data_IF_486545345899
#
_entry.id   IF_486545345899
#
_cell.length_a   1.000
_cell.length_b   1.000
_cell.length_c   1.000
_cell.angle_alpha   90.00
_cell.angle_beta   90.00
_cell.angle_gamma   90.00
#
_symmetry.space_group_name_H-M   'P 1'
#
loop_
_entity.id
_entity.type
_entity.pdbx_description
1 polymer ?
#
# COMPACT_ATOMS: atom_id res chain seq x y z
N UNK A 1 26.73 17.29 -8.36
CA UNK A 1 25.42 17.62 -8.71
C UNK A 1 25.23 17.83 -7.34
N UNK A 2 24.20 18.70 -6.79
CA UNK A 2 23.34 18.55 -5.42
C UNK A 2 22.53 17.12 -5.59
N UNK A 3 22.24 16.95 -4.86
CA UNK A 3 21.26 15.83 -4.63
C UNK A 3 19.66 16.17 -4.57
N UNK A 4 18.73 15.54 -5.45
CA UNK A 4 17.61 16.04 -5.28
C UNK A 4 16.60 16.32 -3.27
N UNK A 5 17.77 15.53 -2.48
CA UNK A 5 17.15 15.35 -1.38
C UNK A 5 18.17 16.65 -0.13
N UNK A 6 18.82 17.27 -1.19
CA UNK A 6 19.85 18.07 -0.85
C UNK A 6 19.24 19.79 0.00
N UNK A 7 19.36 19.81 1.41
CA UNK A 7 18.54 20.60 2.17
C UNK A 7 16.91 20.84 1.45
N UNK A 8 16.54 19.03 1.44
CA UNK A 8 14.93 19.71 1.41
C UNK A 8 14.99 18.34 3.03
N UNK A 9 14.96 18.75 3.81
CA UNK A 9 14.85 17.84 5.40
C UNK A 9 13.58 16.96 5.61
N UNK A 10 12.32 17.89 5.04
CA UNK A 10 10.93 16.82 5.08
C UNK A 10 11.00 15.58 4.44
N UNK A 11 11.37 16.09 2.79
CA UNK A 11 11.50 15.17 1.41
C UNK A 11 12.24 13.77 1.85
N UNK A 12 13.17 14.43 2.52
CA UNK A 12 14.24 13.46 3.17
C UNK A 12 13.38 12.53 4.03
N UNK A 13 13.05 13.47 4.93
CA UNK A 13 12.35 12.58 6.08
C UNK A 13 11.15 11.74 5.88
N UNK A 14 11.12 11.66 4.51
CA UNK A 14 9.27 10.82 3.91
C UNK A 14 10.16 9.66 2.91
N UNK A 15 11.18 10.06 2.48
CA UNK A 15 11.91 9.17 1.81
C UNK A 15 12.84 7.82 2.72
N UNK A 16 12.92 8.18 4.10
CA UNK A 16 14.03 7.80 4.82
C UNK A 16 13.05 6.49 5.14
N UNK A 17 11.36 7.36 5.93
CA UNK A 17 10.17 6.72 6.78
C UNK A 17 10.23 5.48 4.98
N UNK A 18 10.19 5.69 4.36
CA UNK A 18 9.67 4.42 3.37
C UNK A 18 11.01 3.61 3.26
N UNK A 19 12.17 4.20 3.15
CA UNK A 19 13.22 3.33 3.56
C UNK A 19 13.15 1.82 5.30
N UNK A 20 12.77 3.15 5.68
CA UNK A 20 12.64 2.17 6.90
C UNK A 20 11.50 0.88 7.16
N UNK A 21 10.24 0.95 6.56
CA UNK A 21 9.26 0.51 6.27
C UNK A 21 9.52 -1.09 5.33
N UNK A 22 10.40 -0.65 4.58
CA UNK A 22 10.86 -1.60 3.21
C UNK A 22 11.77 -2.83 4.08
N UNK A 23 12.71 -1.70 4.92
CA UNK A 23 13.25 -2.77 5.71
C UNK A 23 12.52 -3.75 6.76
N UNK A 24 11.55 -3.29 7.07
CA UNK A 24 10.65 -3.96 8.20
C UNK A 24 9.63 -5.43 6.99
N UNK A 25 9.17 -5.09 5.72
CA UNK A 25 8.84 -6.10 4.88
C UNK A 25 9.71 -7.03 4.62
N UNK A 26 10.83 -6.45 4.63
CA UNK A 26 12.49 -7.66 4.43
C UNK A 26 12.45 -8.37 5.46
N UNK A 27 12.57 -7.94 6.32
CA UNK A 27 12.37 -8.40 7.66
C UNK A 27 11.36 -9.49 8.42
N UNK A 28 10.02 -9.21 7.94
CA UNK A 28 8.71 -10.24 8.06
C UNK A 28 8.71 -11.43 7.14
N UNK A 29 9.89 -11.31 6.02
CA UNK A 29 9.29 -12.28 4.79
C UNK A 29 8.64 -12.13 3.60
N UNK A 30 8.28 -10.79 3.97
CA UNK A 30 6.51 -10.26 3.33
C UNK A 30 7.12 -9.39 1.44
N UNK A 31 8.14 -9.54 0.98
CA UNK A 31 8.87 -9.38 0.16
C UNK A 31 10.11 -9.44 -0.31
N UNK A 32 10.05 -10.89 -0.79
CA UNK A 32 11.05 -11.76 -1.40
C UNK A 32 11.30 -11.08 -3.00
N UNK A 33 12.75 -11.29 -2.97
CA UNK A 33 13.57 -10.92 -3.78
C UNK A 33 12.94 -9.58 -4.65
N UNK A 34 12.56 -9.38 -5.73
CA UNK A 34 12.17 -7.91 -5.82
C UNK A 34 10.27 -8.09 -5.60
N UNK A 35 9.73 -8.64 -4.88
CA UNK A 35 8.09 -9.01 -4.76
C UNK A 35 7.97 -7.53 -3.48
N UNK A 36 6.45 -6.84 -4.05
CA UNK A 36 5.63 -5.83 -3.02
C UNK A 36 6.41 -4.65 -3.83
N UNK A 37 5.56 -3.78 -3.97
CA UNK A 37 5.91 -2.36 -4.39
C UNK A 37 5.14 -1.59 -3.58
N UNK A 38 6.03 -0.20 -3.74
CA UNK A 38 5.27 1.13 -3.02
C UNK A 38 5.35 2.53 -4.20
N UNK A 39 4.48 2.92 -3.70
CA UNK A 39 3.69 4.49 -3.98
C UNK A 39 3.63 5.88 -3.44
N UNK A 40 4.39 6.51 -3.07
CA UNK A 40 3.73 7.44 -1.88
C UNK A 40 3.70 9.08 -2.86
N UNK A 41 2.55 9.39 -2.45
CA UNK A 41 2.51 11.02 -3.58
C UNK A 41 3.57 11.83 -2.57
N UNK A 42 4.44 12.53 -3.26
CA UNK A 42 5.16 13.49 -2.46
C UNK A 42 4.77 14.98 -2.71
N UNK A 43 4.01 15.49 -3.37
CA UNK A 43 3.61 16.72 -3.97
C UNK A 43 3.54 17.88 -2.80
N UNK A 44 3.26 17.46 -2.22
CA UNK A 44 3.54 18.66 -0.87
C UNK A 44 4.94 19.07 -0.42
N UNK A 45 5.89 18.02 -0.65
CA UNK A 45 6.94 18.30 -0.51
C UNK A 45 7.96 18.97 -1.75
N UNK A 46 7.59 18.93 -2.56
CA UNK A 46 8.22 19.39 -4.19
C UNK A 46 8.02 20.98 -3.82
N UNK A 47 9.23 21.61 -3.49
CA UNK A 47 9.34 22.86 -3.34
C UNK A 47 9.39 23.44 -4.96
N UNK A 48 9.46 25.02 -5.22
CA UNK A 48 9.36 25.25 -7.23
C UNK A 48 10.88 25.03 -7.69
N UNK A 49 12.09 25.05 -6.73
CA UNK A 49 13.36 24.08 -7.58
C UNK A 49 13.29 22.86 -7.89
N UNK A 50 12.89 22.09 -6.78
CA UNK A 50 12.18 20.39 -7.19
C UNK A 50 11.42 20.47 -8.66
N UNK A 51 10.33 21.25 -8.89
CA UNK A 51 9.60 21.43 -10.33
C UNK A 51 10.28 22.01 -11.41
N UNK A 52 11.50 22.83 -11.11
CA UNK A 52 12.64 23.39 -12.24
C UNK A 52 13.19 22.05 -12.54
N UNK A 53 13.41 21.18 -11.71
CA UNK A 53 14.98 20.04 -12.20
C UNK A 53 13.84 19.29 -13.51
N UNK A 54 14.82 19.05 -14.14
CA UNK A 54 14.49 18.45 -15.45
C UNK A 54 14.88 17.35 -15.19
N UNK A 55 14.02 16.63 -16.18
CA UNK A 55 13.61 14.98 -16.33
C UNK A 55 15.06 14.27 -17.02
N UNK A 56 15.20 13.10 -16.20
CA UNK A 56 16.45 12.52 -16.42
C UNK A 56 16.07 11.31 -17.53
N UNK A 57 14.54 11.43 -17.33
CA UNK A 57 14.03 9.75 -18.33
C UNK A 57 13.57 10.52 -19.45
N UNK A 58 12.87 9.77 -20.89
CA UNK A 58 12.31 10.44 -21.39
C UNK A 58 10.76 10.13 -20.75
N UNK A 59 10.00 10.90 -21.90
CA UNK A 59 8.29 10.60 -21.37
C UNK A 59 7.94 9.48 -21.23
N UNK A 60 7.08 8.40 -20.59
CA UNK A 60 6.37 7.65 -20.81
C UNK A 60 5.17 7.23 -20.39
N UNK A 61 4.53 6.25 -21.47
CA UNK A 61 2.84 6.56 -20.57
C UNK A 61 2.54 5.66 -19.66
N UNK A 62 1.62 5.71 -18.90
CA UNK A 62 1.05 5.35 -17.50
C UNK A 62 0.03 4.19 -17.96
N UNK A 63 -0.76 4.02 -19.31
CA UNK A 63 -1.38 3.39 -20.10
C UNK A 63 -3.11 3.47 -19.67
N UNK A 64 -3.49 4.52 -18.69
CA UNK A 64 -4.58 5.18 -18.42
C UNK A 64 -4.61 6.62 -18.27
N UNK A 65 -5.65 7.48 -18.48
CA UNK A 65 -6.10 9.02 -17.59
C UNK A 65 -6.52 9.16 -16.75
N UNK A 66 -5.43 9.78 -15.60
CA UNK A 66 -4.97 9.85 -14.51
C UNK A 66 -5.51 11.59 -14.21
N UNK A 67 -6.93 12.28 -14.43
CA UNK A 67 -7.27 13.42 -14.50
C UNK A 67 -6.74 13.83 -12.59
N UNK A 68 -6.98 13.40 -11.82
CA UNK A 68 -6.46 14.39 -10.66
C UNK A 68 -5.25 13.70 -9.97
N UNK A 69 -4.04 13.62 -10.74
CA UNK A 69 -2.91 13.28 -11.10
C UNK A 69 -2.36 14.61 -11.81
N UNK A 70 -2.63 15.39 -12.32
CA UNK A 70 -1.89 16.29 -12.91
C UNK A 70 -1.25 17.25 -12.16
N UNK A 71 0.37 17.22 -12.80
CA UNK A 71 1.34 18.04 -12.14
C UNK A 71 1.70 16.98 -10.56
N UNK A 72 1.36 16.22 -10.36
CA UNK A 72 1.67 15.84 -8.87
C UNK A 72 2.79 14.56 -9.45
N UNK A 73 3.34 14.34 -7.91
CA UNK A 73 4.92 13.57 -8.37
C UNK A 73 4.76 12.47 -6.92
N UNK A 74 5.19 11.36 -7.38
CA UNK A 74 5.24 10.22 -6.77
C UNK A 74 6.75 9.83 -6.31
N UNK A 75 6.76 9.07 -4.98
CA UNK A 75 8.04 8.38 -4.99
C UNK A 75 7.51 6.81 -5.35
N UNK A 76 7.91 6.06 -6.24
CA UNK A 76 7.97 4.92 -6.59
C UNK A 76 9.49 4.14 -6.40
N UNK A 77 9.16 2.97 -6.21
CA UNK A 77 9.65 1.34 -5.45
C UNK A 77 10.31 1.28 -7.12
N UNK A 78 11.60 1.53 -7.75
CA UNK A 78 12.23 1.01 -8.95
C UNK A 78 11.66 -0.94 -9.77
N UNK A 79 11.31 -1.03 -10.91
CA UNK A 79 11.07 -2.38 -11.11
C UNK A 79 12.42 -3.16 -10.73
N UNK A 80 12.06 -4.53 -10.74
CA UNK A 80 12.90 -5.30 -10.46
C UNK A 80 14.07 -5.08 -8.95
N UNK A 81 13.88 -4.11 -8.32
CA UNK A 81 14.52 -3.48 -6.98
C UNK A 81 14.25 -4.18 -6.34
N UNK A 82 14.82 -4.36 -5.27
CA UNK A 82 14.63 -5.39 -3.73
C UNK A 82 14.48 -4.76 -2.34
N UNK A 83 12.73 -4.69 -1.34
CA UNK A 83 12.83 -3.76 -0.68
C UNK A 83 14.27 -3.88 0.19
N UNK A 84 14.69 -4.64 0.12
CA UNK A 84 15.77 -4.49 0.88
C UNK A 84 17.47 -3.80 0.96
N UNK A 85 17.71 -3.94 -0.41
CA UNK A 85 18.25 -2.74 -1.28
C UNK A 85 18.12 -1.33 -1.00
N UNK A 86 16.50 -1.22 -1.49
CA UNK A 86 15.19 0.31 -1.46
C UNK A 86 15.97 0.69 0.41
N UNK A 87 15.61 -0.32 1.46
CA UNK A 87 15.90 0.14 3.07
C UNK A 87 17.19 0.49 3.12
N UNK A 88 18.39 0.59 2.79
CA UNK A 88 19.75 1.06 2.67
C UNK A 88 19.64 1.94 1.84
N UNK A 89 19.73 2.07 0.58
CA UNK A 89 19.93 3.17 -0.55
C UNK A 89 18.33 3.77 -1.24
N UNK A 90 17.43 4.50 -1.02
CA UNK A 90 16.01 4.92 -1.16
C UNK A 90 16.39 5.20 -2.87
N UNK A 91 17.20 6.32 -2.57
CA UNK A 91 17.35 6.98 -4.38
C UNK A 91 17.71 5.85 -5.30
N UNK A 92 18.36 4.88 -5.07
CA UNK A 92 19.27 4.04 -5.90
C UNK A 92 18.15 3.10 -6.72
N UNK A 93 17.13 2.61 -5.38
CA UNK A 93 16.25 1.71 -5.56
C UNK A 93 14.77 1.69 -6.04
N UNK A 94 14.59 3.15 -5.72
CA UNK A 94 13.30 4.25 -6.38
C UNK A 94 13.71 5.43 -7.03
N UNK A 95 12.27 5.89 -7.13
CA UNK A 95 12.50 7.42 -7.85
C UNK A 95 11.49 7.97 -8.14
N UNK A 96 11.69 9.45 -8.11
CA UNK A 96 10.50 10.63 -8.12
C UNK A 96 9.86 10.60 -9.49
N UNK A 97 8.35 10.81 -9.97
CA UNK A 97 7.78 10.93 -11.10
C UNK A 97 7.35 11.90 -10.83
N UNK A 98 7.08 12.78 -11.82
CA UNK A 98 6.11 13.95 -12.02
C UNK A 98 5.44 13.35 -13.24
N UNK A 99 3.78 13.56 -12.91
CA UNK A 99 2.94 13.10 -13.80
C UNK A 99 2.45 14.72 -14.69
N UNK A 100 2.60 14.60 -15.92
CA UNK A 100 2.72 15.41 -17.14
C UNK A 100 0.95 16.03 -17.41
N UNK A 101 0.66 17.06 -17.76
CA UNK A 101 -0.38 17.92 -18.08
C UNK A 101 -1.51 17.11 -18.90
N UNK A 102 -0.93 15.93 -19.49
CA UNK A 102 -1.89 15.37 -20.07
C UNK A 102 -2.26 14.31 -19.53
N UNK A 103 -2.21 13.78 -18.52
CA UNK A 103 -2.76 13.02 -16.95
C UNK A 103 -2.66 11.53 -17.40
N UNK A 104 -1.87 11.30 -18.49
CA UNK A 104 -1.73 9.87 -18.84
C UNK A 104 -0.18 9.62 -19.36
N UNK A 105 1.00 10.50 -18.90
CA UNK A 105 2.14 9.78 -19.10
C UNK A 105 2.67 10.88 -17.92
N UNK A 106 3.94 10.37 -17.33
CA UNK A 106 5.06 10.80 -16.91
C UNK A 106 6.50 10.90 -17.09
N UNK A 107 7.58 11.40 -16.31
CA UNK A 107 9.09 11.37 -16.46
C UNK A 107 9.62 11.33 -14.64
N UNK A 108 10.85 10.49 -15.21
CA UNK A 108 12.17 11.00 -13.97
C UNK A 108 11.92 11.76 -13.73
N UNK A 109 12.56 12.71 -12.10
CA UNK A 109 13.04 13.44 -12.10
C UNK A 109 14.16 13.08 -10.28
N UNK A 110 14.75 12.35 -10.79
CA UNK A 110 15.67 11.69 -9.64
C UNK A 110 16.90 11.83 -9.95
N UNK A 111 18.31 11.40 -8.74
CA UNK A 111 19.48 11.43 -9.38
C UNK A 111 19.90 10.44 -10.38
N UNK A 112 19.02 9.32 -10.18
CA UNK A 112 19.22 8.18 -11.07
C UNK A 112 18.28 7.95 -11.46
N UNK A 113 18.56 7.58 -12.80
CA UNK A 113 17.02 7.05 -13.45
C UNK A 113 16.69 5.59 -13.55
N UNK A 114 15.67 5.42 -11.89
CA UNK A 114 15.24 4.12 -11.92
C UNK A 114 14.48 3.91 -12.51
N UNK A 115 13.51 2.99 -13.42
CA UNK A 115 12.33 2.69 -13.85
C UNK A 115 11.06 2.62 -12.91
N UNK A 116 9.75 3.09 -12.43
CA UNK A 116 9.37 2.91 -11.83
C UNK A 116 8.80 0.99 -11.80
N UNK A 117 7.98 0.68 -11.04
CA UNK A 117 7.52 -0.76 -10.38
C UNK A 117 6.48 -1.14 -12.06
N UNK A 118 6.36 -1.89 -12.57
CA UNK A 118 5.03 -2.42 -13.76
C UNK A 118 4.18 -2.03 -13.02
N UNK A 119 3.81 -2.15 -12.02
CA UNK A 119 2.36 -2.23 -11.07
C UNK A 119 1.69 -0.81 -11.36
N UNK A 120 2.78 0.13 -11.42
CA UNK A 120 2.45 1.67 -11.46
C UNK A 120 1.29 2.47 -11.87
N UNK A 121 0.33 1.49 -12.99
CA UNK A 121 -0.81 1.76 -13.49
C UNK A 121 -2.27 1.88 -12.34
N UNK A 122 -1.74 0.68 -11.57
CA UNK A 122 -2.79 0.08 -9.98
C UNK A 122 -2.55 0.90 -9.58
N UNK A 123 -1.06 1.44 -8.73
CA UNK A 123 -0.52 2.47 -7.47
C UNK A 123 -1.25 3.90 -7.71
N UNK A 124 -1.11 4.15 -9.27
CA UNK A 124 -1.64 5.41 -9.73
C UNK A 124 -2.89 5.95 -9.51
N UNK A 125 -3.93 4.45 -10.28
CA UNK A 125 -5.06 4.67 -10.04
C UNK A 125 -6.03 4.58 -8.79
N UNK A 126 -4.81 4.30 -7.65
CA UNK A 126 -5.97 4.15 -6.67
C UNK A 126 -5.32 5.33 -5.94
N UNK A 127 -3.80 6.31 -6.44
CA UNK A 127 -3.90 7.19 -5.89
C UNK A 127 -5.10 8.76 -6.29
N UNK A 128 -5.27 8.03 -7.91
CA UNK A 128 -5.88 9.20 -8.70
C UNK A 128 -7.86 8.90 -7.90
N UNK A 129 -8.01 7.86 -7.14
CA UNK A 129 -8.99 7.90 -6.56
C UNK A 129 -9.04 8.82 -4.91
N UNK A 130 -8.73 8.32 -4.36
CA UNK A 130 -7.87 8.72 -3.32
C UNK A 130 -8.06 10.37 -3.35
N UNK A 131 -7.19 11.29 -4.60
CA UNK A 131 -7.76 12.77 -4.89
C UNK A 131 -8.67 13.02 -4.76
N UNK A 132 -9.44 12.10 -5.88
CA UNK A 132 -10.85 12.65 -6.16
C UNK A 132 -11.48 12.78 -5.09
N UNK A 133 -11.43 12.07 -4.58
CA UNK A 133 -12.79 11.38 -3.12
C UNK A 133 -12.36 12.31 -1.94
N UNK A 134 -10.91 13.38 -2.25
CA UNK A 134 -10.70 14.55 -1.17
C UNK A 134 -10.22 13.74 -0.23
N UNK A 135 -9.48 12.81 0.00
CA UNK A 135 -8.99 11.57 0.81
C UNK A 135 -7.58 12.08 1.25
N UNK A 136 -6.85 12.05 2.31
CA UNK A 136 -5.66 12.63 3.21
C UNK A 136 -5.01 11.59 2.54
N UNK A 137 -4.95 10.31 2.42
CA UNK A 137 -4.49 9.31 2.09
C UNK A 137 -3.23 9.30 1.25
N UNK A 138 -1.88 9.22 1.02
CA UNK A 138 -0.75 9.37 -0.02
C UNK A 138 -0.42 7.90 -0.29
N UNK A 139 -0.13 7.08 0.54
CA UNK A 139 0.40 6.10 0.35
C UNK A 139 -0.32 4.95 -0.42
N UNK A 140 0.48 4.09 -1.25
CA UNK A 140 0.06 2.70 -1.16
C UNK A 140 0.88 1.84 -1.30
N UNK A 141 1.14 0.73 -0.50
CA UNK A 141 2.04 -0.22 -0.43
C UNK A 141 0.68 -1.92 -0.87
N UNK A 142 1.80 -2.53 -1.68
CA UNK A 142 1.47 -3.61 -2.18
C UNK A 142 2.89 -4.79 -1.63
N UNK A 143 2.35 -6.16 -0.71
CA UNK A 143 3.67 -6.66 -0.35
C UNK A 143 2.82 -7.97 -0.04
N UNK A 144 3.51 -9.43 0.25
CA UNK A 144 3.24 -10.67 -0.07
C UNK A 144 3.24 -11.60 1.26
N UNK A 145 2.33 -10.92 2.48
CA UNK A 145 2.07 -11.38 3.64
C UNK A 145 1.73 -12.99 3.54
N UNK A 146 2.92 -13.49 4.36
CA UNK A 146 2.66 -15.13 4.61
C UNK A 146 1.20 -15.67 4.95
N UNK A 147 0.88 -14.81 5.99
CA UNK A 147 -0.52 -15.34 6.87
C UNK A 147 -1.58 -14.82 6.39
N UNK A 148 -1.82 -14.07 5.67
CA UNK A 148 -2.96 -13.25 5.20
C UNK A 148 -3.06 -14.19 3.04
N UNK A 149 -1.91 -14.38 2.45
CA UNK A 149 -1.80 -15.23 1.36
C UNK A 149 -2.13 -16.54 1.68
N UNK A 150 -1.48 -17.43 3.02
CA UNK A 150 -2.07 -18.27 3.58
C UNK A 150 -3.72 -18.71 3.50
N UNK A 151 -4.23 -17.97 3.99
CA UNK A 151 -6.08 -17.69 4.56
C UNK A 151 -6.44 -17.56 3.41
N UNK A 152 -6.03 -16.77 1.79
CA UNK A 152 -6.68 -16.79 0.68
C UNK A 152 -6.47 -17.95 0.05
N UNK A 153 -5.63 -19.38 0.54
CA UNK A 153 -5.75 -20.37 -0.47
C UNK A 153 -7.16 -21.54 0.15
N UNK A 154 -7.94 -20.44 1.06
CA UNK A 154 -8.93 -21.41 1.89
C UNK A 154 -10.32 -20.66 1.38
N UNK A 155 -10.93 -21.33 1.11
CA UNK A 155 -12.18 -21.28 0.05
C UNK A 155 -13.67 -19.89 0.83
N UNK A 156 -13.46 -20.52 2.14
CA UNK A 156 -14.15 -19.64 3.50
C UNK A 156 -13.70 -18.61 3.58
N UNK A 157 -12.46 -18.07 3.71
CA UNK A 157 -11.69 -16.32 3.53
C UNK A 157 -12.39 -15.48 2.40
N UNK A 158 -12.85 -16.41 1.17
CA UNK A 158 -12.98 -15.62 0.20
C UNK A 158 -14.33 -15.30 -0.15
N UNK A 159 -15.14 -15.55 0.88
CA UNK A 159 -16.96 -15.42 0.85
C UNK A 159 -17.12 -14.33 1.96
N UNK A 160 -17.55 -13.65 1.23
CA UNK A 160 -17.69 -12.27 1.70
C UNK A 160 -17.01 -11.63 2.81
N UNK A 161 -17.39 -11.31 3.77
CA UNK A 161 -16.69 -10.46 5.07
C UNK A 161 -16.48 -11.70 6.12
N UNK A 162 -16.10 -12.80 5.59
CA UNK A 162 -16.05 -13.77 6.85
C UNK A 162 -13.85 -13.53 7.23
N UNK A 163 -13.09 -13.52 6.35
CA UNK A 163 -11.93 -13.33 6.52
C UNK A 163 -11.39 -11.82 7.65
N UNK A 164 -12.31 -10.64 7.25
CA UNK A 164 -12.90 -9.38 8.34
C UNK A 164 -13.08 -9.97 9.69
N UNK A 165 -13.87 -10.66 9.33
CA UNK A 165 -14.98 -11.18 11.47
C UNK A 165 -14.23 -11.92 11.93
N UNK A 166 -13.40 -13.29 10.93
CA UNK A 166 -12.12 -14.22 11.70
C UNK A 166 -11.13 -13.10 12.53
N UNK A 167 -10.28 -12.14 11.44
CA UNK A 167 -9.46 -11.21 11.15
C UNK A 167 -9.67 -10.07 13.16
N UNK A 168 -10.99 -9.91 12.97
CA UNK A 168 -11.56 -8.93 14.06
C UNK A 168 -11.22 -9.80 15.77
N UNK A 169 -12.04 -10.79 15.48
CA UNK A 169 -12.58 -11.47 16.24
C UNK A 169 -10.92 -11.98 17.21
N UNK A 170 -9.73 -12.03 16.39
CA UNK A 170 -8.58 -12.64 16.74
C UNK A 170 -8.05 -11.41 18.48
N UNK A 171 -7.80 -10.57 18.18
CA UNK A 171 -7.72 -9.26 19.39
C UNK A 171 -8.22 -8.14 18.70
N UNK A 172 -8.50 -7.46 19.84
CA UNK A 172 -9.44 -5.62 19.68
C UNK A 172 -8.10 -4.74 18.87
N UNK A 173 -6.90 -5.03 18.50
CA UNK A 173 -6.05 -4.07 18.04
C UNK A 173 -6.18 -4.64 16.82
N UNK A 174 -6.98 -5.58 16.00
CA UNK A 174 -7.08 -5.51 14.46
C UNK A 174 -8.23 -5.08 14.21
N UNK A 175 -9.30 -4.90 15.13
CA UNK A 175 -10.17 -3.57 15.09
C UNK A 175 -10.33 -2.34 15.42
N UNK A 176 -9.59 -1.98 15.52
CA UNK A 176 -9.46 -0.75 15.99
C UNK A 176 -8.21 0.00 15.29
N UNK A 177 -7.02 -1.02 14.92
CA UNK A 177 -6.69 0.02 13.57
C UNK A 177 -6.27 -0.57 12.30
N UNK A 178 -7.46 -1.51 12.34
CA UNK A 178 -8.10 -1.63 10.80
C UNK A 178 -9.50 -2.07 10.65
N UNK A 179 -10.17 -0.64 11.32
CA UNK A 179 -11.70 -0.88 11.60
C UNK A 179 -12.50 -0.86 10.04
N UNK A 180 -11.93 -0.57 9.11
CA UNK A 180 -12.53 -1.07 7.44
C UNK A 180 -12.72 -2.77 7.10
N UNK A 181 -11.61 -3.25 7.96
CA UNK A 181 -11.17 -4.84 7.82
C UNK A 181 -10.60 -4.43 6.48
N UNK A 182 -10.74 -6.06 5.90
CA UNK A 182 -10.10 -6.85 4.24
C UNK A 182 -10.72 -7.13 3.11
N UNK A 183 -11.15 -6.30 2.03
CA UNK A 183 -11.50 -6.01 1.12
C UNK A 183 -10.88 -7.71 -0.30
N UNK A 184 -11.24 -8.28 -0.44
CA UNK A 184 -10.94 -9.52 -1.51
C UNK A 184 -11.10 -9.02 -2.81
N UNK A 185 -10.27 -9.63 -3.64
CA UNK A 185 -10.36 -9.84 -4.83
C UNK A 185 -10.16 -11.08 -5.45
N UNK A 186 -10.61 -11.80 -5.92
CA UNK A 186 -10.25 -12.94 -7.00
C UNK A 186 -9.36 -12.88 -7.83
N UNK A 187 -8.40 -14.24 -7.62
CA UNK A 187 -7.36 -14.16 -9.10
C UNK A 187 -7.52 -14.14 -10.16
N UNK A 188 -6.40 -12.64 -10.30
CA UNK A 188 -6.56 -12.14 -11.41
C UNK A 188 -4.81 -12.21 -11.94
N UNK A 189 -4.51 -12.18 -12.99
CA UNK A 189 -3.53 -12.09 -13.61
C UNK A 189 -2.42 -10.53 -12.89
N UNK A 190 -1.12 -10.80 -12.33
CA UNK A 190 -0.76 -9.65 -11.79
C UNK A 190 -0.53 -8.66 -12.81
N UNK A 191 -0.45 -7.65 -12.80
CA UNK A 191 -0.42 -6.23 -13.55
C UNK A 191 -1.63 -6.66 -14.66
N UNK A 192 -2.86 -6.88 -14.31
CA UNK A 192 -3.35 -6.66 -15.28
C UNK A 192 -4.04 -5.67 -15.43
N UNK A 193 -5.02 -5.21 -15.92
CA UNK A 193 -6.56 -4.29 -16.04
C UNK A 193 -7.59 -4.39 -15.27
N UNK A 194 -7.86 -6.00 -15.57
CA UNK A 194 -8.81 -6.64 -14.45
C UNK A 194 -8.40 -5.91 -13.17
N UNK A 195 -6.85 -7.29 -12.57
CA UNK A 195 -6.81 -6.66 -11.08
C UNK A 195 -6.60 -5.31 -10.76
N UNK A 196 -6.11 -4.45 -11.15
CA UNK A 196 -6.12 -2.91 -11.28
C UNK A 196 -8.10 -2.55 -10.81
N UNK A 197 -8.71 -2.40 -11.95
CA UNK A 197 -10.33 -2.32 -11.64
C UNK A 197 -10.61 -2.98 -10.34
N UNK A 198 -11.01 -4.54 -9.97
CA UNK A 198 -11.43 -4.87 -9.04
C UNK A 198 -10.43 -4.99 -7.93
N UNK A 199 -9.49 -4.21 -7.86
CA UNK A 199 -8.72 -3.57 -6.11
C UNK A 199 -9.21 -2.25 -6.37
N UNK A 200 -9.59 -1.46 -7.24
CA UNK A 200 -10.29 0.22 -7.35
C UNK A 200 -11.84 -0.15 -6.10
N UNK A 201 -11.92 -1.47 -7.19
CA UNK A 201 -13.87 -1.61 -5.93
C UNK A 201 -13.66 -2.14 -4.74
N UNK A 202 -12.60 -2.45 -3.79
CA UNK A 202 -12.85 -2.92 -2.78
C UNK A 202 -11.96 -1.66 -2.16
N UNK A 203 -11.00 -1.24 -2.97
CA UNK A 203 -10.84 0.40 -1.99
C UNK A 203 -11.72 1.29 -1.69
N UNK A 204 -12.53 1.53 -2.02
CA UNK A 204 -13.39 2.01 -2.29
C UNK A 204 -14.51 1.97 -0.79
N UNK A 205 -14.50 0.84 -0.06
CA UNK A 205 -15.05 0.50 1.37
C UNK A 205 -13.70 0.10 2.01
N UNK A 206 -12.63 -0.40 1.50
CA UNK A 206 -11.71 -0.53 2.48
C UNK A 206 -10.40 -0.27 2.47
N UNK A 207 -9.34 -0.62 3.55
CA UNK A 207 -8.22 0.32 3.73
C UNK A 207 -6.87 -0.47 3.09
N UNK A 208 -7.44 -1.97 3.60
CA UNK A 208 -6.54 -3.26 2.82
C UNK A 208 -7.38 -4.03 1.76
N UNK A 209 -6.48 -4.59 1.22
CA UNK A 209 -6.95 -5.58 0.05
C UNK A 209 -6.11 -6.81 -0.73
N UNK A 210 -6.72 -8.06 0.10
CA UNK A 210 -6.58 -9.30 -0.54
C UNK A 210 -6.45 -9.85 -1.62
N UNK A 211 -5.32 -9.56 -2.41
CA UNK A 211 -5.32 -10.58 -3.50
C UNK A 211 -5.38 -11.90 -3.73
N UNK A 212 -6.08 -12.92 -3.99
CA UNK A 212 -6.33 -14.32 -3.76
C UNK A 212 -5.01 -14.83 -3.93
N UNK A 213 -4.44 -15.73 -3.48
CA UNK A 213 -2.97 -16.21 -3.71
C UNK A 213 -1.75 -15.55 -4.30
N UNK A 214 -1.88 -13.96 -3.93
CA UNK A 214 -0.81 -13.30 -4.46
C UNK A 214 -0.24 -12.61 -3.30
N UNK A 215 -1.10 -11.31 -2.68
CA UNK A 215 -0.80 -10.34 -1.65
C UNK A 215 -1.76 -9.74 -1.12
N UNK A 216 -1.17 -8.39 -0.74
CA UNK A 216 -2.06 -7.15 -0.30
C UNK A 216 -1.51 -6.19 -0.89
N UNK A 217 -2.61 -4.97 -0.97
CA UNK A 217 -2.46 -3.70 -1.15
C UNK A 217 -3.45 -2.85 0.01
N UNK A 218 -2.39 -1.78 0.35
CA UNK A 218 -2.71 -1.23 1.32
C UNK A 218 -3.00 0.05 0.78
N UNK A 219 -3.71 0.96 1.34
CA UNK A 219 -3.72 2.41 1.37
C UNK A 219 -3.74 3.35 2.34
N UNK A 220 -2.98 4.33 2.71
CA UNK A 220 -2.89 4.87 4.16
C UNK A 220 -2.41 6.43 3.96
N UNK A 221 -2.58 7.32 5.64
CA UNK A 221 -1.93 8.52 5.04
C UNK A 221 -0.85 8.68 4.59
N UNK A 222 0.30 7.78 5.57
CA UNK A 222 1.55 7.54 4.80
C UNK A 222 1.71 6.27 4.84
N UNK A 223 2.92 5.72 4.59
CA UNK A 223 3.34 4.39 4.42
C UNK A 223 3.99 3.68 5.52
N UNK A 224 3.95 4.27 6.72
CA UNK A 224 3.60 3.43 8.00
C UNK A 224 2.27 3.24 8.05
N UNK A 225 1.47 3.99 8.05
CA UNK A 225 -0.13 3.84 8.40
C UNK A 225 -0.35 2.35 7.46
N UNK A 226 -0.22 2.50 6.20
CA UNK A 226 -0.57 1.29 5.46
C UNK A 226 0.31 -0.22 5.65
N UNK A 227 1.40 0.09 6.03
CA UNK A 227 2.22 -1.01 6.76
C UNK A 227 1.40 -1.04 7.95
N UNK A 228 1.34 -0.67 8.95
CA UNK A 228 0.81 -0.64 10.25
C UNK A 228 -0.61 -1.63 10.10
N UNK A 229 -1.77 -1.18 9.40
CA UNK A 229 -3.25 -1.68 9.05
C UNK A 229 -2.74 -3.35 8.63
N UNK A 230 -1.37 -3.25 7.77
CA UNK A 230 -1.25 -5.04 7.34
C UNK A 230 -0.87 -5.40 8.34
N UNK A 231 0.12 -5.19 9.15
CA UNK A 231 0.85 -5.65 10.20
C UNK A 231 0.18 -6.37 11.35
N UNK A 232 -1.12 -5.43 11.70
CA UNK A 232 -2.33 -5.84 12.93
C UNK A 232 -3.28 -6.58 11.98
N UNK A 233 -3.48 -7.16 10.99
CA UNK A 233 -3.92 -8.27 10.11
C UNK A 233 -3.27 -9.38 10.06
N UNK A 234 -1.95 -9.39 10.22
CA UNK A 234 -1.83 -10.16 9.60
C UNK A 234 -0.65 -10.79 11.04
N UNK A 235 -0.67 -9.98 12.30
CA UNK A 235 -0.74 -10.71 13.85
C UNK A 235 -2.26 -11.30 13.82
N UNK A 236 -3.63 -10.74 13.74
CA UNK A 236 -4.49 -11.50 14.12
C UNK A 236 -4.94 -13.17 13.19
N UNK A 237 -4.01 -13.02 11.96
CA UNK A 237 -4.35 -13.70 10.83
C UNK A 237 -3.23 -15.53 11.81
N UNK A 238 -1.78 -15.05 11.89
CA UNK A 238 -0.95 -15.56 13.09
C UNK A 238 -1.41 -16.41 14.30
N UNK A 239 -2.25 -15.37 14.87
CA UNK A 239 -2.23 -15.96 16.20
C UNK A 239 -4.38 -17.06 15.82
N UNK A 240 -4.86 -16.83 14.66
CA UNK A 240 -5.80 -18.03 14.24
C UNK A 240 -5.10 -19.00 14.06
N UNK A 241 -3.66 -18.70 13.00
CA UNK A 241 -3.01 -19.99 12.67
C UNK A 241 -2.48 -20.88 13.98
N UNK A 242 -1.89 -20.59 15.05
CA UNK A 242 -1.39 -20.99 15.74
C UNK A 242 -2.83 -21.42 17.12
N UNK A 243 -3.61 -21.15 16.85
CA UNK A 243 -4.41 -21.68 17.60
C UNK A 243 -5.14 -22.59 16.58
N UNK A 244 -5.78 -22.88 15.43
CA UNK A 244 -5.72 -23.95 15.06
C UNK A 244 -4.91 -24.82 14.93
N UNK A 245 -3.45 -24.70 15.14
CA UNK A 245 -2.32 -25.86 14.91
C UNK A 245 -2.77 -26.57 16.52
N UNK A 246 -3.60 -26.36 17.07
CA UNK A 246 -3.90 -27.07 18.95
C UNK A 246 -4.80 -27.51 18.32
N UNK A 247 -5.70 -28.13 17.31
CA UNK A 247 -6.90 -28.67 17.12
C UNK A 247 -8.16 -28.36 17.21
N UNK A 248 -8.34 -27.03 17.47
CA UNK A 248 -9.79 -26.67 17.31
C UNK A 248 -10.01 -25.43 16.76
N UNK A 249 -10.79 -25.29 16.52
CA UNK A 249 -11.64 -23.67 15.93
C UNK A 249 -11.40 -22.80 17.03
N UNK A 250 -10.41 -21.59 16.69
CA UNK A 250 -10.82 -20.89 17.88
C UNK A 250 -12.07 -20.42 18.13
N UNK A 251 -12.14 -19.90 19.35
CA UNK A 251 -13.68 -18.96 19.85
C UNK A 251 -13.61 -17.35 19.24
N UNK A 252 -12.82 -16.65 19.04
CA UNK A 252 -12.43 -15.59 19.28
C UNK A 252 -13.54 -14.37 20.41
N UNK A 253 -13.37 -13.57 19.80
CA UNK A 253 -14.13 -12.65 20.36
C UNK A 253 -15.85 -12.31 20.08
N UNK A 254 -16.52 -12.41 20.67
CA UNK A 254 -17.77 -12.51 20.58
C UNK A 254 -18.48 -10.73 19.57
N UNK A 255 -19.50 -11.24 19.22
CA UNK A 255 -19.94 -9.90 18.49
C UNK A 255 -20.51 -8.87 19.24
N UNK A 256 -20.65 -8.92 20.79
CA UNK A 256 -20.86 -8.56 21.95
C UNK A 256 -19.72 -7.65 22.06
N UNK A 257 -17.92 -8.35 22.37
CA UNK A 257 -17.36 -8.08 23.02
C UNK A 257 -16.57 -6.72 21.51
N UNK A 258 -16.36 -7.15 20.32
CA UNK A 258 -16.00 -6.27 18.99
C UNK A 258 -17.46 -4.99 19.39
N UNK A 259 -18.26 -5.39 19.43
CA UNK A 259 -19.16 -4.47 19.41
C UNK A 259 -18.78 -3.23 20.71
N UNK A 260 -18.41 -3.68 22.01
CA UNK A 260 -17.68 -2.84 23.05
C UNK A 260 -16.32 -2.24 22.42
N UNK A 261 -15.90 -3.16 21.58
CA UNK A 261 -14.05 -2.22 21.54
C UNK A 261 -14.62 -0.89 20.30
N UNK A 262 -15.38 -1.07 19.19
CA UNK A 262 -15.91 -0.08 18.75
C UNK A 262 -17.02 1.29 19.00
N UNK A 263 -17.93 0.64 20.46
CA UNK A 263 -18.41 1.99 20.85
C UNK A 263 -17.32 2.84 21.82
N UNK A 264 -16.50 2.15 22.38
CA UNK A 264 -15.56 2.50 23.15
C UNK A 264 -14.32 3.13 22.40
N UNK A 265 -13.78 2.39 21.03
CA UNK A 265 -12.67 3.51 20.79
C UNK A 265 -13.53 4.79 19.39
N UNK A 266 -14.86 4.61 19.13
CA UNK A 266 -15.64 5.47 18.33
C UNK A 266 -15.03 5.00 16.67
N UNK A 267 -15.13 3.75 16.55
CA UNK A 267 -14.03 3.60 15.43
C UNK A 267 -14.76 3.56 14.27
N UNK A 268 -14.30 4.72 13.12
CA UNK A 268 -14.92 4.76 12.16
C UNK A 268 -15.51 3.99 11.29
N UNK A 269 -16.68 4.06 10.72
CA UNK A 269 -17.30 3.59 9.74
C UNK A 269 -17.26 3.36 8.27
N UNK A 270 -16.12 4.21 7.59
CA UNK A 270 -15.50 4.91 7.03
C UNK A 270 -14.46 5.77 6.55
N UNK A 271 -13.67 5.68 5.55
CA UNK A 271 -12.15 6.26 5.41
C UNK A 271 -12.16 7.15 6.46
N UNK A 272 -11.68 7.67 6.99
CA UNK A 272 -11.58 9.39 7.30
C UNK A 272 -10.78 10.49 6.77
N UNK A 273 -11.28 11.13 6.73
CA UNK A 273 -10.93 12.70 5.68
C UNK A 273 -11.06 12.53 4.18
#
# INVERSE_FOLDING_TARGET
>A
MKTILENRPALKAVIYQIAEVTGYLWQKGWAERNGGNITVNVTEFMDDECKAIPAISAVKPIGMTLPYLKGKYFYCKGTGKRMRDLAKEPMQNGSIIRILDDCASYEVIADVNVVPTSELPTHLALQNYLLETGSCYKATLHTHPIELVAMSHIQRFLKGDEMTKVLWSMIPETLAFAPLGIGIVPYALPSSVALAEATLEQIKTHDVVMWEKHGTVAVGKDIMDAFDQTDVLCKAANIYMCARSMGSEPDGMTTAQMKEVQDVFNLPKSRPC
#
